data_IF_463413023696
#
_entry.id   IF_463413023696
#
_cell.length_a   1.000
_cell.length_b   1.000
_cell.length_c   1.000
_cell.angle_alpha   90.00
_cell.angle_beta   90.00
_cell.angle_gamma   90.00
#
_symmetry.space_group_name_H-M   'P 1'
#
loop_
_entity.id
_entity.type
_entity.pdbx_description
1 polymer ?
#
# COMPACT_ATOMS: atom_id res chain seq x y z
N UNK A 1 -8.71 -13.86 10.63
CA UNK A 1 -7.22 -14.06 11.89
C UNK A 1 -6.59 -12.77 11.24
N UNK A 2 -6.45 -11.83 12.27
CA UNK A 2 -5.73 -10.38 11.97
C UNK A 2 -4.26 -10.23 12.22
N UNK A 3 -3.44 -9.50 11.43
CA UNK A 3 -2.18 -9.19 11.32
C UNK A 3 -2.11 -7.76 12.91
N UNK A 4 -1.12 -7.38 12.77
CA UNK A 4 -0.94 -5.75 13.38
C UNK A 4 0.46 -4.94 12.82
N UNK A 5 -0.18 -3.87 12.65
CA UNK A 5 1.46 -2.97 12.05
C UNK A 5 1.17 -1.40 12.38
N UNK A 6 2.81 -0.82 12.20
CA UNK A 6 3.14 0.02 12.77
C UNK A 6 4.17 1.49 11.24
N UNK A 7 3.64 2.52 11.23
CA UNK A 7 4.39 3.44 10.62
C UNK A 7 4.54 4.89 10.88
N UNK A 8 5.36 5.66 10.72
CA UNK A 8 5.67 7.29 11.19
C UNK A 8 5.99 7.82 9.71
N UNK A 9 5.30 9.15 9.45
CA UNK A 9 5.68 10.26 8.66
C UNK A 9 5.47 11.52 8.68
N UNK A 10 6.73 12.63 7.59
CA UNK A 10 6.87 13.88 8.02
C UNK A 10 6.38 14.50 6.46
N UNK A 11 5.70 15.54 6.40
CA UNK A 11 5.19 15.86 5.33
C UNK A 11 5.79 17.32 4.61
N UNK A 12 6.32 17.46 3.19
CA UNK A 12 6.80 18.67 2.83
C UNK A 12 5.94 18.66 1.58
N UNK A 13 5.64 20.37 1.32
CA UNK A 13 4.55 20.71 0.26
C UNK A 13 5.58 21.28 -0.95
N UNK A 14 5.72 20.88 -2.47
CA UNK A 14 6.10 21.49 -3.53
C UNK A 14 5.20 21.53 -4.30
N UNK A 15 4.85 22.51 -4.28
CA UNK A 15 4.15 23.78 -5.71
C UNK A 15 2.55 23.05 -6.07
N UNK A 16 1.61 23.47 -6.18
CA UNK A 16 0.04 23.48 -6.29
C UNK A 16 -0.73 22.61 -6.84
N UNK A 17 -0.26 21.31 -7.36
CA UNK A 17 -0.93 20.27 -7.75
C UNK A 17 -0.35 18.98 -7.37
N UNK A 18 1.06 19.07 -6.82
CA UNK A 18 1.56 17.49 -6.55
C UNK A 18 1.94 17.68 -5.62
N UNK A 19 1.37 16.06 -4.52
CA UNK A 19 2.04 16.02 -3.19
C UNK A 19 3.05 14.46 -3.49
N UNK A 20 4.58 14.46 -3.08
CA UNK A 20 5.17 13.84 -3.32
C UNK A 20 5.05 13.05 -2.41
N UNK A 21 5.22 12.69 -1.54
CA UNK A 21 4.99 11.39 -0.28
C UNK A 21 5.71 10.42 -0.09
N UNK A 22 6.75 10.40 0.44
CA UNK A 22 7.57 9.01 1.53
C UNK A 22 7.18 8.55 2.56
N UNK A 23 5.76 7.63 2.39
CA UNK A 23 4.75 7.48 2.94
C UNK A 23 4.06 8.06 4.48
N UNK A 24 2.65 8.19 4.23
CA UNK A 24 1.80 7.93 4.34
C UNK A 24 0.20 8.96 4.14
N UNK A 25 -0.61 8.42 3.26
CA UNK A 25 -1.67 7.68 3.98
C UNK A 25 -2.17 6.40 2.86
N UNK A 26 -1.51 5.69 2.90
CA UNK A 26 -1.82 3.89 2.97
C UNK A 26 -1.13 3.08 4.08
N UNK A 27 -1.91 2.09 3.95
CA UNK A 27 -1.10 0.43 5.10
C UNK A 27 -1.73 -0.48 4.40
N UNK A 28 -0.75 -1.43 4.84
CA UNK A 28 -1.43 -2.90 4.10
C UNK A 28 -2.30 -3.34 5.52
N UNK A 29 -3.40 -3.68 4.99
CA UNK A 29 -4.68 -3.89 5.88
C UNK A 29 -5.00 -4.82 5.96
N UNK A 30 -5.21 -6.14 4.84
CA UNK A 30 -5.18 -7.46 4.38
C UNK A 30 -3.98 -8.06 4.11
N UNK A 31 -4.07 -9.63 4.13
CA UNK A 31 -3.09 -10.97 3.32
C UNK A 31 -3.67 -12.04 2.95
N UNK A 32 -3.99 -12.52 1.87
CA UNK A 32 -4.38 -13.52 1.89
C UNK A 32 -3.44 -14.95 1.17
N UNK A 33 -2.69 -16.24 1.37
CA UNK A 33 -1.72 -16.85 1.22
C UNK A 33 -2.62 -18.44 1.09
N UNK A 34 -2.42 -18.51 -0.45
CA UNK A 34 -3.40 -19.91 -0.82
C UNK A 34 -2.43 -20.63 -1.55
N UNK A 35 -1.96 -22.23 -1.14
CA UNK A 35 -1.10 -22.64 -1.69
C UNK A 35 -1.89 -23.65 -2.58
N UNK A 36 -1.02 -23.79 -3.84
CA UNK A 36 -1.72 -24.22 -5.13
C UNK A 36 -0.87 -25.40 -5.80
N UNK A 37 -0.96 -26.39 -6.88
CA UNK A 37 0.02 -27.12 -6.95
C UNK A 37 1.12 -26.77 -7.94
N UNK A 38 0.60 -25.62 -8.30
CA UNK A 38 2.03 -24.54 -8.61
C UNK A 38 2.91 -23.69 -8.13
N UNK A 39 2.82 -23.41 -6.57
CA UNK A 39 3.08 -22.60 -5.66
C UNK A 39 2.15 -21.94 -4.98
N UNK A 40 2.34 -20.63 -5.14
CA UNK A 40 1.71 -19.65 -3.80
C UNK A 40 0.67 -18.96 -4.89
N UNK A 41 -0.31 -18.91 -4.21
CA UNK A 41 -1.20 -17.48 -4.41
C UNK A 41 -1.19 -16.18 -3.38
N UNK A 42 -0.83 -14.83 -3.72
CA UNK A 42 -0.60 -14.21 -2.64
C UNK A 42 -1.67 -12.93 -3.33
N UNK A 43 -2.19 -12.57 -2.30
CA UNK A 43 -3.01 -11.34 -2.26
C UNK A 43 -2.97 -10.30 -1.16
N UNK A 44 -2.63 -9.24 -1.34
CA UNK A 44 -2.34 -8.10 -0.45
C UNK A 44 -3.38 -7.17 -0.44
N UNK A 45 -3.96 -6.44 0.07
CA UNK A 45 -4.99 -5.93 0.53
C UNK A 45 -4.73 -4.61 0.94
N UNK A 46 -4.21 -2.98 0.06
CA UNK A 46 -3.65 -2.02 0.68
C UNK A 46 -5.12 -0.93 0.98
N UNK A 47 -4.94 -0.46 1.75
CA UNK A 47 -5.69 1.05 2.27
C UNK A 47 -5.30 1.98 2.31
N UNK A 48 -6.26 3.19 1.61
CA UNK A 48 -5.62 4.13 1.02
C UNK A 48 -6.68 5.38 2.23
N UNK A 49 -5.80 6.39 3.15
CA UNK A 49 -7.30 6.74 3.52
C UNK A 49 -7.05 8.52 3.39
N UNK A 50 -8.03 9.22 3.15
CA UNK A 50 -8.07 10.39 3.09
C UNK A 50 -8.79 11.26 4.08
N UNK A 51 -7.71 11.56 5.67
CA UNK A 51 -8.33 12.53 6.55
C UNK A 51 -8.74 13.97 6.18
N UNK A 52 -8.38 14.41 5.13
CA UNK A 52 -8.57 16.00 4.27
C UNK A 52 -9.78 16.14 3.63
N UNK A 53 -10.06 17.15 3.78
CA UNK A 53 -11.64 17.89 3.20
C UNK A 53 -11.83 17.66 1.54
N UNK A 54 -10.92 17.83 0.94
CA UNK A 54 -10.86 17.24 -0.78
C UNK A 54 -10.28 16.01 -0.85
N UNK A 55 -11.00 15.75 -1.92
CA UNK A 55 -10.55 14.34 -2.82
C UNK A 55 -9.04 14.14 -3.39
N UNK A 56 -8.33 12.91 -2.98
CA UNK A 56 -7.54 12.55 -3.32
C UNK A 56 -7.69 11.08 -4.30
N UNK A 57 -6.57 11.08 -5.54
CA UNK A 57 -6.74 10.55 -6.30
C UNK A 57 -5.55 9.43 -5.99
N UNK A 58 -5.06 8.14 -5.89
CA UNK A 58 -3.59 7.53 -5.64
C UNK A 58 -3.23 7.01 -6.97
N UNK A 59 -2.50 7.65 -7.67
CA UNK A 59 -1.91 7.06 -9.02
C UNK A 59 -1.12 6.05 -9.08
N UNK A 60 -0.10 6.28 -8.33
CA UNK A 60 1.03 5.25 -7.78
C UNK A 60 0.99 4.56 -6.45
N UNK A 61 1.86 3.48 -6.10
CA UNK A 61 1.95 2.75 -5.21
C UNK A 61 3.08 1.90 -5.78
N UNK A 62 4.04 1.95 -5.23
CA UNK A 62 5.35 0.97 -5.57
C UNK A 62 6.08 0.80 -3.74
N UNK A 63 6.11 -0.36 -3.71
CA UNK A 63 6.32 -1.07 -2.85
C UNK A 63 7.45 -2.19 -2.78
N UNK A 64 8.14 -2.72 -2.02
CA UNK A 64 8.88 -4.04 -1.76
C UNK A 64 8.42 -4.73 -0.54
N UNK A 65 7.74 -5.74 -0.80
CA UNK A 65 7.01 -6.77 0.45
C UNK A 65 8.10 -8.18 0.57
N UNK A 66 8.17 -8.18 2.22
CA UNK A 66 9.02 -9.69 2.56
C UNK A 66 7.70 -10.23 3.35
N UNK A 67 7.75 -11.64 3.12
CA UNK A 67 7.33 -12.78 3.60
C UNK A 67 8.40 -13.24 4.59
N UNK A 68 7.90 -13.28 5.95
CA UNK A 68 8.61 -13.18 7.01
C UNK A 68 8.29 -14.28 7.54
N UNK A 69 9.04 -15.60 7.49
CA UNK A 69 8.72 -17.18 7.74
C UNK A 69 9.19 -16.64 9.53
N UNK A 70 9.90 -15.84 10.43
CA UNK A 70 10.15 -16.11 11.76
C UNK A 70 11.17 -16.68 12.41
N UNK A 71 11.41 -17.85 11.16
CA UNK A 71 12.51 -18.46 11.15
C UNK A 71 14.08 -17.92 12.21
N UNK A 72 14.46 -17.08 11.97
CA UNK A 72 15.28 -16.39 12.09
C UNK A 72 14.73 -14.67 13.03
N UNK A 73 15.60 -14.51 14.38
CA UNK A 73 14.79 -13.46 14.75
C UNK A 73 15.52 -11.90 14.68
N UNK A 74 16.22 -11.50 13.45
CA UNK A 74 16.30 -10.77 13.32
C UNK A 74 15.37 -9.70 12.83
N UNK A 75 15.84 -8.18 12.99
CA UNK A 75 14.89 -7.89 12.07
C UNK A 75 14.64 -7.66 10.78
N UNK A 76 13.35 -7.79 10.02
CA UNK A 76 12.66 -8.51 8.48
C UNK A 76 13.29 -7.70 7.27
N UNK A 77 14.09 -6.69 7.75
CA UNK A 77 14.72 -5.35 7.10
C UNK A 77 16.61 -5.61 6.61
N UNK A 78 16.97 -6.67 7.88
CA UNK A 78 18.20 -7.42 7.59
C UNK A 78 19.11 -8.33 6.04
N UNK A 79 19.77 -7.70 5.90
CA UNK A 79 20.17 -8.54 4.80
C UNK A 79 20.26 -9.77 4.17
N UNK A 80 20.63 -10.20 5.38
CA UNK A 80 20.84 -12.14 5.47
C UNK A 80 19.50 -12.62 5.74
N UNK A 81 18.79 -11.61 6.55
CA UNK A 81 17.53 -12.51 6.36
C UNK A 81 16.82 -12.22 5.05
N UNK A 82 16.66 -11.02 4.65
CA UNK A 82 15.85 -10.92 3.24
C UNK A 82 16.41 -12.02 2.05
N UNK A 83 18.02 -12.44 2.37
CA UNK A 83 18.18 -13.03 1.18
C UNK A 83 17.87 -14.50 1.42
N UNK A 84 17.27 -15.37 2.57
CA UNK A 84 16.67 -16.27 3.22
C UNK A 84 14.72 -16.18 2.54
N UNK A 85 14.43 -15.15 2.62
CA UNK A 85 12.94 -15.28 2.54
C UNK A 85 12.39 -14.49 1.64
N UNK A 86 11.22 -14.71 0.97
CA UNK A 86 10.39 -14.82 -0.17
C UNK A 86 10.51 -12.69 -0.04
N UNK A 87 10.73 -12.25 -1.49
CA UNK A 87 9.97 -10.89 -1.41
C UNK A 87 10.06 -10.69 -3.06
N UNK A 88 8.79 -9.59 -2.82
CA UNK A 88 8.33 -9.34 -4.04
C UNK A 88 7.42 -7.97 -4.11
N UNK A 89 7.87 -7.50 -5.37
CA UNK A 89 7.23 -5.84 -5.46
C UNK A 89 5.72 -5.96 -5.68
N UNK A 90 5.19 -5.27 -4.73
CA UNK A 90 3.69 -4.30 -4.99
C UNK A 90 4.22 -2.93 -6.02
N UNK A 91 3.35 -3.00 -7.28
CA UNK A 91 3.19 -1.77 -7.96
C UNK A 91 1.94 -1.29 -8.57
N UNK A 92 1.29 -0.50 -8.58
CA UNK A 92 0.66 0.07 -9.43
C UNK A 92 1.24 1.37 -10.15
N UNK A 93 0.89 1.55 -11.34
CA UNK A 93 1.25 3.20 -11.73
C UNK A 93 0.27 3.26 -12.65
N UNK A 94 -1.08 4.45 -12.66
CA UNK A 94 -2.16 4.89 -13.20
C UNK A 94 -2.08 6.35 -13.52
N UNK A 95 -2.56 6.84 -14.11
CA UNK A 95 -2.80 8.41 -14.71
C UNK A 95 -3.43 9.02 -13.59
N UNK A 96 -3.28 10.19 -13.65
CA UNK A 96 -4.12 11.04 -12.62
C UNK A 96 -5.71 10.93 -13.03
N UNK A 97 -6.18 10.53 -13.99
CA UNK A 97 -7.51 10.14 -14.04
C UNK A 97 -8.20 8.89 -14.26
N UNK A 98 -7.32 7.71 -13.78
CA UNK A 98 -7.85 6.30 -13.23
C UNK A 98 -6.91 5.78 -12.19
N UNK A 99 -6.31 6.51 -11.68
CA UNK A 99 -6.41 6.06 -10.46
C UNK A 99 -7.24 6.36 -9.13
N UNK A 100 -6.88 5.44 -8.15
CA UNK A 100 -7.72 4.95 -6.89
C UNK A 100 -8.10 6.23 -6.42
N UNK A 101 -9.64 6.58 -6.40
CA UNK A 101 -9.93 7.55 -5.92
C UNK A 101 -10.75 7.71 -4.56
N UNK A 102 -9.93 8.14 -3.61
CA UNK A 102 -10.72 8.47 -1.87
C UNK A 102 -11.01 10.14 -1.86
N UNK A 103 -12.38 9.55 -1.33
CA UNK A 103 -13.29 10.58 -0.71
C UNK A 103 -12.70 11.55 0.45
N UNK A 104 -13.28 12.82 0.87
CA UNK A 104 -13.07 13.65 1.89
C UNK A 104 -13.41 12.57 3.11
N UNK A 105 -12.32 12.15 3.86
CA UNK A 105 -12.95 11.41 5.06
C UNK A 105 -13.19 9.85 4.83
N UNK A 106 -12.77 9.05 3.94
CA UNK A 106 -13.41 8.35 3.39
C UNK A 106 -11.86 7.13 3.41
N UNK A 107 -12.02 5.93 3.38
CA UNK A 107 -11.07 5.09 2.71
C UNK A 107 -11.51 4.18 1.92
N UNK A 108 -10.51 3.91 1.20
CA UNK A 108 -10.43 3.07 -0.11
C UNK A 108 -9.32 1.51 0.04
N UNK A 109 -9.97 0.65 -0.27
CA UNK A 109 -9.02 -0.88 0.13
C UNK A 109 -8.88 -1.19 -1.68
N UNK A 110 -7.09 -1.21 -2.30
CA UNK A 110 -6.86 -1.84 -3.29
C UNK A 110 -6.26 -2.91 -3.24
N UNK A 111 -6.67 -3.85 -3.56
CA UNK A 111 -6.42 -5.28 -3.97
C UNK A 111 -5.25 -5.76 -5.06
N UNK A 112 -4.01 -6.37 -4.42
CA UNK A 112 -3.24 -7.28 -5.36
C UNK A 112 -2.76 -8.47 -5.10
N UNK A 113 -3.25 -9.31 -6.56
CA UNK A 113 -2.69 -10.20 -6.24
C UNK A 113 -1.70 -10.44 -7.22
N UNK A 114 -0.77 -12.11 -6.84
CA UNK A 114 -0.11 -12.41 -7.30
C UNK A 114 0.34 -13.96 -7.33
N UNK A 115 0.93 -14.71 -8.50
CA UNK A 115 1.24 -16.01 -8.21
C UNK A 115 2.86 -16.20 -7.95
N UNK A 116 2.95 -16.95 -6.90
CA UNK A 116 4.85 -17.37 -7.12
C UNK A 116 4.81 -18.72 -7.32
N UNK A 117 4.99 -19.18 -8.56
CA UNK A 117 5.32 -20.55 -9.19
C UNK A 117 6.93 -20.69 -9.80
N UNK A 118 7.80 -20.29 -8.98
CA UNK A 118 9.06 -20.61 -8.93
C UNK A 118 9.11 -21.55 -7.77
N UNK A 119 10.21 -22.56 -8.09
CA UNK A 119 10.12 -23.57 -6.68
C UNK A 119 11.24 -23.13 -5.71
N UNK A 120 11.83 -22.72 -5.56
CA UNK A 120 12.87 -22.04 -5.02
C UNK A 120 12.47 -20.45 -4.12
N UNK A 121 11.67 -20.05 -4.65
CA UNK A 121 10.35 -18.71 -4.12
C UNK A 121 9.53 -19.14 -3.73
N UNK A 122 8.88 -20.24 -4.01
CA UNK A 122 8.13 -20.62 -3.53
C UNK A 122 7.84 -21.52 -2.27
N UNK A 123 9.21 -21.94 -1.93
CA UNK A 123 9.92 -22.77 -0.74
C UNK A 123 10.34 -22.03 0.05
N UNK A 124 10.64 -20.33 -0.07
CA UNK A 124 10.79 -19.63 0.71
C UNK A 124 9.51 -19.29 1.75
N UNK A 125 8.36 -19.20 0.85
CA UNK A 125 6.95 -18.71 1.50
C UNK A 125 6.31 -19.84 2.73
N UNK A 126 6.70 -19.27 4.22
CA UNK A 126 6.01 -20.48 4.97
C UNK A 126 5.52 -19.55 6.17
N UNK A 127 4.07 -19.91 6.49
CA UNK A 127 4.00 -19.77 7.87
C UNK A 127 4.69 -19.29 9.08
N UNK A 128 4.68 -18.72 9.58
CA UNK A 128 5.19 -18.72 11.26
C UNK A 128 5.01 -20.12 11.75
N UNK A 129 6.31 -20.93 12.28
CA UNK A 129 6.10 -22.54 12.79
C UNK A 129 5.72 -21.94 14.11
N UNK A 130 5.68 -20.87 15.06
CA UNK A 130 4.92 -21.03 16.53
C UNK A 130 4.04 -20.46 16.43
N UNK A 131 3.28 -20.03 15.60
CA UNK A 131 1.47 -19.45 15.84
C UNK A 131 0.93 -20.50 14.37
N UNK A 132 1.84 -20.02 13.19
CA UNK A 132 1.05 -20.69 11.97
C UNK A 132 0.91 -19.53 11.13
N UNK A 133 1.21 -17.88 11.42
CA UNK A 133 0.58 -17.18 10.87
C UNK A 133 1.79 -16.47 9.41
N UNK A 134 1.53 -15.59 8.64
CA UNK A 134 1.79 -15.07 7.96
C UNK A 134 2.24 -14.02 8.36
N UNK A 135 3.51 -13.22 8.48
CA UNK A 135 4.20 -12.10 8.55
C UNK A 135 4.75 -11.32 7.25
N UNK A 136 4.36 -9.85 7.01
CA UNK A 136 4.62 -9.57 5.68
C UNK A 136 5.41 -7.94 6.43
N UNK A 137 6.55 -7.82 6.35
CA UNK A 137 7.34 -6.55 6.40
C UNK A 137 6.83 -5.99 5.10
N UNK A 138 7.50 -4.43 4.69
CA UNK A 138 7.23 -3.45 4.06
C UNK A 138 8.83 -2.83 4.01
N UNK A 139 10.08 -3.26 3.10
CA UNK A 139 11.10 -2.36 2.65
C UNK A 139 11.06 -1.02 2.51
N UNK A 140 12.05 -0.65 3.31
CA UNK A 140 12.30 1.10 3.11
C UNK A 140 12.16 1.41 1.91
N UNK A 141 11.53 2.65 1.57
CA UNK A 141 11.69 3.47 0.36
C UNK A 141 10.80 2.97 -0.94
N UNK A 142 9.38 3.13 -0.33
CA UNK A 142 8.43 2.99 -1.15
C UNK A 142 7.50 4.27 -1.75
N UNK A 143 7.31 4.25 -2.93
CA UNK A 143 6.66 5.43 -2.79
C UNK A 143 5.48 5.25 -3.57
N UNK A 144 4.55 6.50 -3.25
CA UNK A 144 2.96 7.00 -3.08
C UNK A 144 3.29 8.58 -3.90
N UNK A 145 2.25 8.13 -4.91
CA UNK A 145 1.84 9.37 -5.29
C UNK A 145 0.46 9.70 -5.54
N UNK A 146 -0.28 10.88 -5.18
CA UNK A 146 -1.80 11.37 -5.19
C UNK A 146 -1.70 12.38 -5.12
N UNK A 147 -3.01 12.94 -6.35
CA UNK A 147 -3.51 14.29 -6.72
C UNK A 147 -4.37 14.63 -5.57
N UNK A 148 -4.30 15.79 -4.89
CA UNK A 148 -5.49 16.24 -4.35
C UNK A 148 -6.33 16.99 -5.12
N UNK A 149 -7.50 16.91 -5.03
CA UNK A 149 -8.37 17.88 -5.76
C UNK A 149 -8.39 19.32 -5.49
N UNK A 150 -8.05 20.42 -6.91
CA UNK A 150 -8.07 21.38 -7.00
C UNK A 150 -9.60 21.91 -6.67
N UNK A 151 -9.48 23.18 -5.45
CA UNK A 151 -11.25 23.64 -5.07
C UNK A 151 -11.65 24.72 -6.18
N UNK A 152 -10.63 24.90 -7.67
CA UNK A 152 -11.22 25.51 -8.66
C UNK A 152 -11.66 24.83 -9.66
N UNK A 153 -11.28 23.38 -9.53
CA UNK A 153 -11.92 22.84 -10.73
C UNK A 153 -13.18 22.65 -10.47
N UNK A 154 -13.77 21.91 -9.20
CA UNK A 154 -14.99 22.30 -8.91
C UNK A 154 -15.64 23.30 -9.16
N UNK A 155 -15.27 24.67 -9.26
CA UNK A 155 -15.89 25.89 -10.21
C UNK A 155 -16.38 25.72 -11.37
N UNK A 156 -15.47 24.79 -12.14
CA UNK A 156 -15.39 24.83 -13.55
C UNK A 156 -16.46 24.05 -14.11
N UNK A 157 -17.10 23.41 -13.27
CA UNK A 157 -18.67 22.33 -13.33
C UNK A 157 -19.55 22.66 -13.12
N UNK A 158 -19.87 24.39 -12.55
CA UNK A 158 -21.03 25.14 -12.66
C UNK A 158 -22.05 24.74 -11.19
N UNK A 159 -21.50 24.61 -10.41
CA UNK A 159 -22.46 24.17 -9.28
C UNK A 159 -22.13 25.69 -7.84
N UNK A 160 -22.69 26.60 -8.31
CA UNK A 160 -22.27 27.90 -6.99
C UNK A 160 -22.29 27.57 -5.35
N UNK A 161 -21.26 27.97 -5.42
CA UNK A 161 -21.32 28.05 -3.76
C UNK A 161 -22.38 28.68 -2.67
N UNK A 162 -23.44 27.69 -2.40
CA UNK A 162 -23.87 28.30 -1.53
C UNK A 162 -23.72 28.50 -0.16
N UNK A 163 -22.54 29.85 0.50
CA UNK A 163 -21.65 29.93 1.80
C UNK A 163 -22.94 31.08 2.59
N UNK A 164 -24.22 30.55 3.23
CA UNK A 164 -24.80 31.45 4.56
C UNK A 164 -23.64 32.33 4.46
N UNK A 165 -24.22 33.34 4.56
CA UNK A 165 -23.53 35.00 5.80
C UNK A 165 -23.22 34.37 6.74
N UNK A 166 -22.14 35.00 7.63
CA UNK A 166 -22.03 34.74 9.11
C UNK A 166 -21.35 36.06 9.19
#
# INVERSE_FOLDING_TARGET
>A
MSAGIFAAATVRFIDHSQTQLLLSPGSLHNGTFTRTPAGWSISLVWRFVNPGRLQITVAMLQVQFVVDNRSNATAWNDVDKIASEYTGPLSFNLGRNAGVVVGPGATTDQEWGFAVTNATEAAKIAPDPSDGKFYVGILGGGRIEYYVSDVNEFYLHGVPSSYGAV
#
